data_IF_557198586316
#
_entry.id   IF_557198586316
#
_cell.length_a   1.000
_cell.length_b   1.000
_cell.length_c   1.000
_cell.angle_alpha   90.00
_cell.angle_beta   90.00
_cell.angle_gamma   90.00
#
_symmetry.space_group_name_H-M   'P 1'
#
loop_
_entity.id
_entity.type
_entity.pdbx_description
1 polymer ?
#
# COMPACT_ATOMS: atom_id res chain seq x y z
N UNK A 1 -46.12 -10.88 -29.26
CA UNK A 1 -45.14 -9.82 -29.84
C UNK A 1 -44.16 -8.93 -29.66
N UNK A 2 -42.97 -9.53 -30.57
CA UNK A 2 -41.64 -9.29 -29.63
C UNK A 2 -42.14 -7.30 -30.69
N UNK A 3 -41.28 -6.53 -29.44
CA UNK A 3 -41.36 -5.27 -30.48
C UNK A 3 -39.78 -4.43 -30.58
N UNK A 4 -39.99 -4.76 -32.13
CA UNK A 4 -38.64 -4.04 -32.76
C UNK A 4 -38.35 -3.06 -32.32
N UNK A 5 -37.15 -2.70 -30.77
CA UNK A 5 -36.99 -1.66 -30.94
C UNK A 5 -35.97 -1.22 -32.31
N UNK A 6 -36.45 0.32 -33.12
CA UNK A 6 -35.89 0.97 -33.87
C UNK A 6 -34.61 2.59 -32.92
N UNK A 7 -33.52 2.27 -33.74
CA UNK A 7 -32.54 3.22 -33.21
C UNK A 7 -33.16 4.21 -33.63
N UNK A 8 -33.13 5.64 -33.37
CA UNK A 8 -33.32 6.88 -34.41
C UNK A 8 -32.06 7.41 -34.59
N UNK A 9 -31.97 7.98 -35.43
CA UNK A 9 -30.93 8.97 -35.64
C UNK A 9 -31.01 10.14 -34.73
N UNK A 10 -31.51 10.61 -34.24
CA UNK A 10 -31.67 11.70 -33.24
C UNK A 10 -30.94 11.39 -31.68
N UNK A 11 -31.51 9.76 -31.61
CA UNK A 11 -31.25 9.03 -30.34
C UNK A 11 -29.37 9.08 -30.10
N UNK A 12 -28.96 8.35 -31.51
CA UNK A 12 -27.56 8.36 -31.32
C UNK A 12 -26.91 9.80 -31.78
N UNK A 13 -27.25 10.82 -32.32
CA UNK A 13 -26.76 12.19 -32.25
C UNK A 13 -26.56 12.87 -30.86
N UNK A 14 -28.05 12.29 -29.74
CA UNK A 14 -27.81 12.87 -28.43
C UNK A 14 -27.15 11.77 -28.11
N UNK A 15 -26.77 10.70 -27.82
CA UNK A 15 -25.81 9.93 -26.99
C UNK A 15 -24.59 10.54 -27.55
N UNK A 16 -24.08 10.56 -28.89
CA UNK A 16 -22.56 11.17 -29.10
C UNK A 16 -22.50 12.42 -28.33
N UNK A 17 -23.63 13.47 -28.11
CA UNK A 17 -23.14 14.44 -27.70
C UNK A 17 -22.95 14.43 -26.25
N UNK A 18 -23.88 13.76 -25.47
CA UNK A 18 -23.95 13.34 -24.14
C UNK A 18 -22.43 12.84 -23.65
N UNK A 19 -21.70 11.71 -24.60
CA UNK A 19 -20.40 11.00 -24.65
C UNK A 19 -19.21 12.11 -24.68
N UNK A 20 -19.71 13.07 -25.41
CA UNK A 20 -18.71 14.39 -25.68
C UNK A 20 -18.38 15.10 -24.59
N UNK A 21 -19.38 14.99 -23.58
CA UNK A 21 -19.51 16.30 -22.75
C UNK A 21 -19.09 15.00 -21.48
N UNK A 22 -18.73 13.81 -21.37
CA UNK A 22 -18.25 13.03 -19.84
C UNK A 22 -16.97 12.85 -19.82
N UNK A 23 -16.10 13.16 -18.84
CA UNK A 23 -15.30 12.71 -18.85
C UNK A 23 -14.74 11.66 -18.73
N UNK A 24 -13.73 10.64 -19.00
CA UNK A 24 -13.39 9.17 -18.88
C UNK A 24 -13.11 9.34 -17.27
N UNK A 25 -14.35 8.10 -16.74
CA UNK A 25 -14.17 7.74 -15.81
C UNK A 25 -13.17 6.60 -15.73
N UNK A 26 -11.62 6.74 -14.62
CA UNK A 26 -11.33 5.88 -15.14
C UNK A 26 -11.56 4.84 -13.84
N UNK A 27 -12.12 3.78 -13.71
CA UNK A 27 -12.91 3.25 -12.05
C UNK A 27 -11.73 1.96 -12.48
N UNK A 28 -11.58 1.56 -11.04
CA UNK A 28 -10.54 0.81 -10.83
C UNK A 28 -10.98 -0.10 -9.46
N UNK A 29 -10.74 -0.81 -8.66
CA UNK A 29 -11.21 -1.50 -7.56
C UNK A 29 -11.47 -0.84 -6.65
N UNK A 30 -10.13 0.27 -6.31
CA UNK A 30 -10.00 0.48 -4.93
C UNK A 30 -10.84 2.83 -4.76
N UNK A 31 -11.53 2.53 -6.14
CA UNK A 31 -11.92 3.56 -6.16
C UNK A 31 -10.65 4.64 -7.15
N UNK A 32 -11.04 6.27 -7.21
CA UNK A 32 -10.48 6.78 -8.55
C UNK A 32 -9.44 7.64 -7.67
N UNK A 33 -8.66 6.48 -6.96
CA UNK A 33 -7.11 6.82 -6.37
C UNK A 33 -5.88 6.63 -6.71
N UNK A 34 -5.37 6.96 -8.12
CA UNK A 34 -3.91 6.59 -8.31
C UNK A 34 -3.23 6.16 -6.81
N UNK A 35 -2.92 5.17 -7.35
CA UNK A 35 -2.07 4.37 -5.75
C UNK A 35 -0.56 5.16 -5.65
N UNK A 36 -0.60 6.47 -4.83
CA UNK A 36 0.71 7.44 -4.77
C UNK A 36 2.00 6.32 -4.62
N UNK A 37 2.97 6.90 -4.71
CA UNK A 37 4.41 6.28 -4.24
C UNK A 37 4.59 6.18 -3.15
N UNK A 38 4.26 7.40 -1.96
CA UNK A 38 3.97 7.07 -0.62
C UNK A 38 3.52 5.63 0.15
N UNK A 39 2.16 5.49 -1.06
CA UNK A 39 1.21 4.26 -0.38
C UNK A 39 2.18 3.46 -1.14
N UNK A 40 2.20 2.99 -2.22
CA UNK A 40 3.15 2.22 -2.69
C UNK A 40 3.98 1.54 -2.11
N UNK A 41 5.12 2.57 -0.85
CA UNK A 41 6.23 2.29 -0.53
C UNK A 41 5.63 1.81 1.10
N UNK A 42 4.46 2.29 1.90
CA UNK A 42 4.16 2.24 2.76
C UNK A 42 3.94 0.43 2.60
N UNK A 43 2.75 0.01 1.42
CA UNK A 43 2.53 -1.31 1.28
C UNK A 43 3.14 -2.81 1.44
N UNK A 44 4.46 -2.00 0.96
CA UNK A 44 6.13 -2.14 0.86
C UNK A 44 7.38 -2.74 2.11
N UNK A 45 6.36 -1.91 3.06
CA UNK A 45 7.46 -1.29 3.71
C UNK A 45 7.83 -2.35 4.99
N UNK A 46 6.93 -3.58 5.16
CA UNK A 46 7.42 -4.61 5.59
C UNK A 46 8.54 -5.51 5.16
N UNK A 47 8.50 -5.42 3.82
CA UNK A 47 9.32 -6.07 2.91
C UNK A 47 10.55 -5.64 2.84
N UNK A 48 10.68 -4.15 2.41
CA UNK A 48 11.63 -3.41 2.47
C UNK A 48 12.36 -3.28 3.57
N UNK A 49 11.80 -3.62 4.75
CA UNK A 49 12.46 -3.40 5.68
C UNK A 49 13.29 -5.07 6.13
N UNK A 50 12.75 -6.36 5.80
CA UNK A 50 13.65 -7.49 5.53
C UNK A 50 14.34 -7.13 4.56
N UNK A 51 14.43 -7.23 3.42
CA UNK A 51 15.21 -6.67 2.79
C UNK A 51 16.54 -5.97 3.10
N UNK A 52 16.43 -5.30 3.79
CA UNK A 52 17.80 -4.00 4.46
C UNK A 52 18.56 -5.35 5.50
N UNK A 53 17.17 -5.77 6.32
CA UNK A 53 18.50 -6.77 6.94
C UNK A 53 18.67 -7.61 6.85
N UNK A 54 18.63 -8.26 5.37
CA UNK A 54 19.27 -9.29 4.54
C UNK A 54 20.65 -8.91 3.96
N UNK A 55 20.76 -7.30 4.13
CA UNK A 55 22.15 -6.66 3.56
C UNK A 55 22.01 -5.60 2.37
N UNK A 56 21.17 -5.66 2.21
CA UNK A 56 20.18 -4.53 0.96
C UNK A 56 20.62 -3.31 1.47
N UNK A 57 21.18 -2.86 0.36
CA UNK A 57 21.51 -1.45 0.37
C UNK A 57 20.69 -0.09 -0.16
N UNK A 58 20.51 0.57 0.56
CA UNK A 58 19.33 1.59 -0.11
C UNK A 58 19.12 1.90 -1.48
N UNK A 59 19.91 2.07 -2.22
CA UNK A 59 20.00 2.10 -3.40
C UNK A 59 19.51 0.91 -3.99
N UNK A 60 19.69 -0.06 -3.84
CA UNK A 60 19.40 -1.66 -4.68
C UNK A 60 17.65 -1.72 -4.07
N UNK A 61 17.61 -1.22 -3.37
CA UNK A 61 15.85 -0.91 -2.98
C UNK A 61 15.14 0.05 -3.68
N UNK A 62 15.89 1.00 -4.30
CA UNK A 62 15.27 1.84 -5.00
C UNK A 62 15.10 1.17 -6.80
N UNK A 63 16.93 0.48 -7.14
CA UNK A 63 16.56 0.03 -8.19
C UNK A 63 14.95 -1.22 -7.81
N UNK A 64 15.07 -1.99 -7.21
CA UNK A 64 13.76 -2.76 -7.20
C UNK A 64 12.67 -2.58 -7.27
N UNK A 65 12.36 -0.57 -6.61
CA UNK A 65 11.06 -0.23 -6.98
C UNK A 65 10.74 0.47 -8.13
N UNK A 66 11.54 0.80 -9.18
CA UNK A 66 11.82 1.46 -10.11
C UNK A 66 11.56 -0.05 -11.20
N UNK A 67 11.89 -1.07 -10.97
CA UNK A 67 11.47 -2.49 -11.78
C UNK A 67 10.12 -2.61 -11.96
N UNK A 68 9.19 -2.60 -10.13
CA UNK A 68 8.15 -2.07 -9.86
C UNK A 68 7.32 -0.74 -10.92
N UNK A 69 7.83 0.15 -11.49
CA UNK A 69 7.21 1.21 -11.39
C UNK A 69 7.00 2.29 -10.61
N UNK A 70 7.53 2.18 -9.49
CA UNK A 70 7.32 2.98 -8.35
C UNK A 70 8.66 3.78 -8.41
N UNK A 71 8.82 4.97 -8.73
CA UNK A 71 9.85 5.81 -9.27
C UNK A 71 9.98 6.32 -7.51
N UNK A 72 10.56 6.53 -6.82
CA UNK A 72 11.78 7.42 -5.53
C UNK A 72 12.84 7.16 -5.42
N UNK A 73 13.16 8.20 -5.12
CA UNK A 73 14.61 8.55 -4.94
C UNK A 73 14.91 8.11 -3.17
N UNK A 74 16.23 7.73 -3.22
CA UNK A 74 17.03 7.20 -2.18
C UNK A 74 16.49 7.88 -0.40
N UNK A 75 16.91 9.45 -0.62
CA UNK A 75 16.97 10.18 0.29
C UNK A 75 15.32 9.98 0.77
N UNK A 76 13.59 10.00 -0.10
CA UNK A 76 12.66 9.98 -0.09
C UNK A 76 12.14 8.48 0.54
N UNK A 77 13.19 8.05 0.00
CA UNK A 77 12.22 6.15 0.18
C UNK A 77 13.29 5.81 1.84
N UNK A 78 14.32 6.39 2.15
CA UNK A 78 14.67 6.51 3.83
C UNK A 78 13.88 6.93 4.09
N UNK A 79 13.36 8.36 4.16
CA UNK A 79 12.02 9.06 4.59
C UNK A 79 11.09 8.39 5.33
N UNK A 80 10.22 7.49 3.83
CA UNK A 80 8.91 6.87 4.04
C UNK A 80 9.15 6.03 4.79
N UNK A 81 10.59 5.07 5.00
CA UNK A 81 10.90 3.88 5.83
C UNK A 81 10.64 4.39 7.50
N UNK A 82 11.49 5.57 7.59
CA UNK A 82 11.25 5.99 8.77
C UNK A 82 10.49 6.63 9.38
N UNK A 83 9.11 6.85 8.77
CA UNK A 83 7.83 7.34 9.03
C UNK A 83 6.96 6.03 9.18
N UNK A 84 7.12 5.30 8.30
CA UNK A 84 6.29 3.91 8.31
C UNK A 84 6.65 3.37 9.94
N UNK A 85 7.85 3.58 10.06
CA UNK A 85 8.37 2.92 11.90
C UNK A 85 7.81 3.57 12.54
N UNK A 86 7.68 5.02 12.69
CA UNK A 86 6.90 5.79 13.79
C UNK A 86 5.13 6.27 14.14
N UNK A 87 5.22 5.46 12.72
CA UNK A 87 3.48 4.85 12.59
C UNK A 87 3.33 3.72 13.02
N UNK A 88 3.95 2.70 13.45
CA UNK A 88 3.78 1.26 14.09
C UNK A 88 4.31 1.51 15.79
N UNK A 89 5.02 2.44 15.94
CA UNK A 89 5.04 2.89 17.63
C UNK A 89 4.05 3.38 17.89
N UNK A 90 3.37 4.04 17.27
CA UNK A 90 1.95 4.27 18.14
C UNK A 90 0.75 3.77 18.31
N UNK A 91 1.02 2.37 17.29
CA UNK A 91 -0.20 1.46 17.35
C UNK A 91 0.35 0.36 18.16
N UNK A 92 1.33 0.05 18.38
CA UNK A 92 2.15 -1.27 19.52
C UNK A 92 2.35 -0.60 20.58
N UNK A 93 2.62 0.66 21.19
CA UNK A 93 2.45 1.32 22.31
C UNK A 93 0.99 1.38 23.18
N UNK A 94 0.08 1.83 21.87
CA UNK A 94 -1.22 1.55 22.94
C UNK A 94 -2.00 0.22 23.23
N UNK A 95 -1.58 -0.96 22.20
CA UNK A 95 -2.50 -2.11 22.78
C UNK A 95 -1.33 -3.29 22.08
N UNK A 96 -0.50 -3.49 23.85
CA UNK A 96 0.18 -4.39 23.90
C UNK A 96 -1.47 -5.34 25.08
N UNK A 97 -2.25 -5.92 24.83
CA UNK A 97 -2.58 -7.10 25.25
C UNK A 97 -2.42 -8.24 25.09
N UNK A 98 -1.10 -8.53 25.59
CA UNK A 98 0.00 -9.46 25.58
C UNK A 98 0.59 -8.99 26.80
N UNK A 99 0.45 -10.59 28.06
CA UNK A 99 1.18 -10.55 29.14
C UNK A 99 2.05 -10.61 28.83
N UNK A 100 3.24 -10.08 29.81
CA UNK A 100 5.09 -9.92 29.44
C UNK A 100 5.15 -11.50 29.82
N UNK A 101 6.35 -12.16 29.37
CA UNK A 101 6.28 -13.43 29.37
C UNK A 101 6.66 -13.60 30.92
N UNK A 102 6.27 -14.70 31.38
CA UNK A 102 6.38 -15.21 32.76
C UNK A 102 8.06 -15.49 32.66
N UNK A 103 8.98 -14.75 33.86
CA UNK A 103 10.17 -15.42 33.76
C UNK A 103 10.07 -16.49 34.82
N UNK A 104 10.18 -17.54 34.50
CA UNK A 104 10.54 -18.61 35.44
C UNK A 104 11.63 -18.71 36.16
N UNK A 105 11.87 -17.96 37.70
CA UNK A 105 12.74 -18.19 38.45
C UNK A 105 13.13 -19.68 38.38
N UNK A 106 14.34 -20.61 38.12
CA UNK A 106 14.84 -21.58 38.39
C UNK A 106 15.54 -21.15 39.58
N UNK A 107 14.91 -21.15 41.16
CA UNK A 107 15.63 -21.87 42.01
C UNK A 107 16.29 -22.97 42.04
N UNK A 108 17.64 -23.16 41.98
CA UNK A 108 18.62 -23.75 42.45
C UNK A 108 18.76 -24.12 43.90
N UNK A 109 18.02 -25.39 44.52
CA UNK A 109 18.37 -25.70 45.30
C UNK A 109 19.36 -26.62 45.42
N UNK A 110 19.99 -26.14 45.90
CA UNK A 110 21.70 -27.31 46.38
C UNK A 110 22.05 -27.08 47.70
N UNK A 111 21.17 -27.72 48.39
CA UNK A 111 21.45 -27.81 49.77
C UNK A 111 22.87 -28.78 50.24
N UNK A 112 23.91 -28.24 50.95
CA UNK A 112 24.69 -28.95 51.28
C UNK A 112 24.58 -29.29 52.63
#
# INVERSE_FOLDING_TARGET
MTATHSITASQVKDIKTAFATLKPQKVTLNGNRAMTVKEAVFALAPTLERMKKRGFNITELVEKLHEKGIPVKAPTLAKYLNEFRRGKGKKAEGKTDTPPPQTRNRTAQGSA
#
